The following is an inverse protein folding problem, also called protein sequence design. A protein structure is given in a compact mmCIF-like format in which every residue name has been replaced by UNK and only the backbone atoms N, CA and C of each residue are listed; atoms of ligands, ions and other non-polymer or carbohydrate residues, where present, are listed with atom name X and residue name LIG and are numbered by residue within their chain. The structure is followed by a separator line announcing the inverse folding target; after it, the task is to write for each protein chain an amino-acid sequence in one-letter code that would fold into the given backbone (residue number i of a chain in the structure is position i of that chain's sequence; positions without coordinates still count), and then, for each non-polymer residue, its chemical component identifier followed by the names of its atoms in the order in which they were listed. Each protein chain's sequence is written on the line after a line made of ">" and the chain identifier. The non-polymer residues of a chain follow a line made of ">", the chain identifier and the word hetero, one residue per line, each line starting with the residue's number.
data_IF_314874708453
#
_entry.id   IF_314874708453
#
_cell.length_a   1.000
_cell.length_b   1.000
_cell.length_c   1.000
_cell.angle_alpha   90.00
_cell.angle_beta   90.00
_cell.angle_gamma   90.00
#
_symmetry.space_group_name_H-M   'P 1'
#
loop_
_entity.id
_entity.type
_entity.pdbx_description
1 polymer ?
#
# COMPACT_ATOMS: atom_id res chain seq x y z
N UNK A 1 -26.63 -1.35 6.17
CA UNK A 1 -26.39 -0.21 6.40
C UNK A 1 -25.75 0.79 5.45
N UNK A 2 -25.53 1.11 4.24
CA UNK A 2 -25.64 1.93 3.28
C UNK A 2 -26.80 2.36 2.92
N UNK A 3 -27.93 1.65 2.79
CA UNK A 3 -29.08 1.85 2.87
C UNK A 3 -29.76 2.86 4.14
N UNK A 4 -29.74 2.54 5.35
CA UNK A 4 -29.55 4.08 6.21
C UNK A 4 -28.68 4.82 6.33
N UNK A 5 -27.65 5.07 5.72
CA UNK A 5 -26.41 6.02 5.32
C UNK A 5 -27.46 6.94 4.28
N UNK A 6 -28.29 6.39 3.21
CA UNK A 6 -28.38 7.02 2.11
C UNK A 6 -30.21 7.51 2.68
N UNK A 7 -30.71 6.72 3.59
CA UNK A 7 -31.87 7.24 3.90
C UNK A 7 -31.95 8.26 4.85
N UNK A 8 -30.81 8.30 6.17
CA UNK A 8 -30.41 9.79 7.08
C UNK A 8 -30.23 10.90 6.04
N UNK A 9 -29.31 10.89 5.00
CA UNK A 9 -28.76 11.72 4.04
C UNK A 9 -30.72 12.71 3.29
N UNK A 10 -31.33 11.78 2.94
CA UNK A 10 -32.67 12.40 2.41
C UNK A 10 -33.19 13.08 3.19
N UNK A 11 -33.43 12.29 4.97
CA UNK A 11 -34.28 13.27 5.88
C UNK A 11 -33.20 14.11 6.20
N UNK A 12 -31.98 14.21 6.09
CA UNK A 12 -31.47 15.25 6.46
C UNK A 12 -31.79 16.50 5.71
N UNK A 13 -31.87 16.12 4.50
CA UNK A 13 -32.38 16.81 3.33
C UNK A 13 -33.63 17.42 3.77
N UNK A 14 -34.79 16.58 3.95
CA UNK A 14 -35.95 17.23 4.14
C UNK A 14 -35.96 18.45 5.15
N UNK A 15 -35.27 18.11 6.37
CA UNK A 15 -35.31 18.98 7.35
C UNK A 15 -34.38 20.02 7.13
N UNK A 16 -33.65 20.14 6.11
CA UNK A 16 -33.01 21.65 5.36
C UNK A 16 -34.21 22.54 4.44
N UNK A 17 -34.77 21.64 3.84
CA UNK A 17 -36.07 22.01 3.43
C UNK A 17 -36.95 22.08 3.63
N UNK A 18 -37.20 22.09 5.08
CA UNK A 18 -38.09 22.51 5.73
C UNK A 18 -39.96 21.63 6.06
N UNK A 19 -39.21 20.83 5.01
CA UNK A 19 -40.84 19.49 4.88
C UNK A 19 -40.78 18.64 6.24
N UNK A 20 -39.73 18.85 7.38
CA UNK A 20 -39.66 18.08 8.56
C UNK A 20 -39.05 18.89 9.63
N UNK A 21 -40.36 19.26 10.52
CA UNK A 21 -39.64 19.87 11.61
C UNK A 21 -38.82 19.39 12.46
N UNK A 22 -38.62 17.94 12.95
CA UNK A 22 -37.61 16.90 13.95
C UNK A 22 -36.79 16.31 13.15
N UNK A 23 -35.60 16.16 12.81
CA UNK A 23 -34.76 14.47 12.45
C UNK A 23 -34.65 13.52 13.47
N UNK A 24 -35.44 12.74 12.41
CA UNK A 24 -35.40 11.22 13.57
C UNK A 24 -33.85 10.54 13.41
N UNK A 25 -32.96 11.09 12.88
CA UNK A 25 -31.82 10.62 13.03
C UNK A 25 -30.41 11.22 14.26
N UNK A 26 -31.16 12.27 14.52
CA UNK A 26 -30.54 13.11 15.43
C UNK A 26 -29.63 12.05 16.64
N UNK A 27 -29.97 10.90 16.87
CA UNK A 27 -29.58 10.40 18.23
C UNK A 27 -29.45 9.47 18.16
N UNK A 28 -29.23 9.16 16.44
CA UNK A 28 -28.73 8.05 15.86
C UNK A 28 -27.59 7.87 15.19
N UNK A 29 -26.60 7.42 15.47
CA UNK A 29 -25.11 7.19 14.74
C UNK A 29 -24.87 6.05 14.82
N UNK A 30 -24.17 6.35 13.03
CA UNK A 30 -24.28 5.11 12.37
C UNK A 30 -22.22 4.52 12.70
N UNK A 31 -22.43 3.20 13.07
CA UNK A 31 -21.63 2.88 13.19
C UNK A 31 -20.44 2.18 12.07
N UNK A 32 -19.32 2.71 11.38
CA UNK A 32 -18.69 2.43 10.33
C UNK A 32 -17.41 1.15 10.96
N UNK A 33 -17.32 -0.39 10.94
CA UNK A 33 -16.25 -0.89 11.10
C UNK A 33 -15.04 -0.42 9.73
N UNK A 34 -13.92 -0.04 9.86
CA UNK A 34 -13.10 -0.06 9.17
C UNK A 34 -12.28 -1.48 8.45
N UNK A 35 -12.35 -1.74 7.73
CA UNK A 35 -12.22 -2.93 7.20
C UNK A 35 -10.66 -2.67 6.02
N UNK A 36 -10.35 -3.14 6.58
CA UNK A 36 -8.24 -3.03 5.48
C UNK A 36 -8.80 -3.52 4.20
N UNK A 37 -8.59 -2.41 3.34
CA UNK A 37 -8.45 -2.81 2.26
C UNK A 37 -7.49 -3.90 1.36
N UNK A 38 -8.34 -4.89 0.63
CA UNK A 38 -7.00 -6.30 -0.15
C UNK A 38 -5.99 -5.26 -1.37
N UNK A 39 -5.11 -5.21 -0.84
CA UNK A 39 -4.22 -5.55 -1.90
C UNK A 39 -3.17 -6.40 -2.28
N UNK A 40 -2.32 -6.95 -3.40
CA UNK A 40 -1.08 -7.99 -3.51
C UNK A 40 0.13 -7.22 -3.03
N UNK A 41 0.73 -7.91 -2.35
CA UNK A 41 2.10 -8.04 -1.61
C UNK A 41 2.84 -7.91 -2.95
N UNK A 42 3.74 -7.45 -2.99
CA UNK A 42 5.04 -7.27 -3.97
C UNK A 42 5.08 -8.94 -4.31
N UNK A 43 5.31 -9.76 -3.38
CA UNK A 43 4.99 -11.15 -4.27
C UNK A 43 4.30 -11.56 -5.07
N UNK A 44 2.93 -11.35 -4.98
CA UNK A 44 1.56 -11.87 -5.41
C UNK A 44 2.03 -11.28 -6.58
N UNK A 45 1.97 -9.78 -6.83
CA UNK A 45 1.91 -9.06 -8.22
C UNK A 45 2.89 -9.62 -9.21
N UNK A 46 4.46 -9.74 -8.52
CA UNK A 46 5.34 -10.41 -9.62
C UNK A 46 4.17 -11.90 -10.06
N UNK A 47 4.28 -12.76 -8.83
CA UNK A 47 2.84 -14.06 -9.43
C UNK A 47 2.52 -13.67 -10.66
N UNK A 48 1.91 -13.09 -10.57
CA UNK A 48 0.30 -12.52 -11.93
C UNK A 48 1.20 -12.43 -13.07
N UNK A 49 2.21 -11.46 -12.85
CA UNK A 49 2.83 -11.07 -13.61
C UNK A 49 3.77 -11.69 -14.60
N UNK A 50 4.56 -12.89 -14.21
CA UNK A 50 5.05 -14.11 -14.18
C UNK A 50 4.10 -14.99 -15.21
N UNK A 51 3.13 -15.22 -14.75
CA UNK A 51 2.15 -16.00 -15.21
C UNK A 51 1.68 -16.05 -16.83
N UNK A 52 1.68 -16.92 -17.16
CA UNK A 52 1.32 -16.36 -18.71
C UNK A 52 0.39 -17.91 -19.10
N UNK A 53 -0.73 -16.75 -19.94
CA UNK A 53 -2.32 -17.91 -19.64
C UNK A 53 -1.89 -17.99 -21.64
N UNK A 54 -2.26 -19.32 -21.78
CA UNK A 54 -2.86 -19.70 -22.98
C UNK A 54 -4.23 -19.08 -23.84
N UNK A 55 -4.78 -19.13 -22.77
CA UNK A 55 -6.30 -17.94 -23.39
C UNK A 55 -5.94 -16.54 -23.43
N UNK A 56 -6.12 -16.33 -24.54
CA UNK A 56 -5.93 -14.54 -25.02
C UNK A 56 -7.08 -13.45 -23.94
N UNK A 57 -7.93 -14.03 -24.02
CA UNK A 57 -9.04 -12.99 -22.77
C UNK A 57 -8.16 -13.15 -21.64
N UNK A 58 -7.89 -14.13 -20.91
CA UNK A 58 -7.07 -14.39 -19.73
C UNK A 58 -5.77 -13.12 -19.61
N UNK A 59 -5.32 -13.28 -20.58
CA UNK A 59 -3.69 -12.48 -20.93
C UNK A 59 -4.00 -10.98 -21.07
N UNK A 60 -5.28 -10.80 -21.60
CA UNK A 60 -5.77 -9.31 -21.47
C UNK A 60 -6.04 -8.95 -20.56
N UNK A 61 -7.22 -9.66 -19.72
CA UNK A 61 -7.31 -8.88 -18.67
C UNK A 61 -6.61 -8.77 -17.77
N UNK A 62 -5.43 -9.89 -17.71
CA UNK A 62 -3.91 -10.16 -16.57
C UNK A 62 -2.78 -8.89 -16.88
N UNK A 63 -2.88 -8.20 -18.12
CA UNK A 63 -2.26 -6.93 -18.68
C UNK A 63 -2.70 -5.91 -18.55
N UNK A 64 -3.86 -5.74 -18.41
CA UNK A 64 -4.96 -4.95 -18.20
C UNK A 64 -5.00 -4.65 -16.64
N UNK A 65 -5.10 -5.57 -15.57
CA UNK A 65 -5.08 -5.37 -14.56
C UNK A 65 -3.42 -4.85 -13.60
N UNK A 66 -2.27 -5.88 -14.35
CA UNK A 66 -1.18 -5.25 -14.07
C UNK A 66 -0.67 -3.69 -14.50
N UNK A 67 -1.60 -3.45 -15.67
CA UNK A 67 -0.94 -1.73 -16.07
C UNK A 67 -1.62 -1.18 -15.31
N UNK A 68 -2.54 -1.46 -14.16
CA UNK A 68 -3.49 -0.61 -13.22
C UNK A 68 -2.99 -1.21 -12.01
N UNK A 69 -2.46 -2.01 -11.97
CA UNK A 69 -1.03 -2.09 -10.48
C UNK A 69 -0.03 -1.00 -10.57
N UNK A 70 0.38 -0.64 -11.82
CA UNK A 70 1.23 0.41 -11.74
C UNK A 70 1.20 1.94 -12.31
N UNK A 71 -0.17 2.08 -12.69
CA UNK A 71 -0.46 3.39 -12.70
C UNK A 71 -1.77 3.90 -12.20
N UNK A 72 -2.54 2.85 -11.40
CA UNK A 72 -3.43 3.48 -10.15
C UNK A 72 -4.73 3.34 -10.68
N UNK A 73 -5.01 3.60 -12.04
CA UNK A 73 -6.04 3.74 -12.97
C UNK A 73 -7.55 3.19 -12.62
N UNK A 74 -8.73 3.53 -12.56
CA UNK A 74 -9.79 2.50 -12.40
C UNK A 74 -10.09 2.22 -13.21
N UNK A 75 -10.94 1.14 -13.40
CA UNK A 75 -11.19 0.63 -14.90
C UNK A 75 -12.15 1.22 -15.55
N UNK A 76 -12.64 2.52 -15.16
CA UNK A 76 -13.34 3.29 -16.01
C UNK A 76 -12.10 4.08 -16.90
N UNK A 77 -11.61 4.45 -16.29
CA UNK A 77 -10.39 5.16 -16.38
C UNK A 77 -9.92 4.46 -17.11
N UNK A 78 -9.21 3.68 -17.48
CA UNK A 78 -8.56 2.12 -17.91
C UNK A 78 -9.43 2.14 -19.32
N UNK A 79 -10.44 1.88 -19.34
CA UNK A 79 -11.48 1.98 -20.60
C UNK A 79 -11.37 3.12 -21.40
N UNK A 80 -11.37 3.99 -20.96
CA UNK A 80 -11.22 5.66 -21.67
C UNK A 80 -10.18 5.96 -22.17
N UNK A 81 -9.26 5.28 -21.24
CA UNK A 81 -7.61 5.56 -21.97
C UNK A 81 -7.50 5.93 -23.49
N UNK A 82 -6.88 7.21 -23.96
CA UNK A 82 -6.79 7.05 -25.54
C UNK A 82 -5.27 7.46 -25.23
N UNK A 83 -4.68 7.77 -26.68
CA UNK A 83 -3.44 7.97 -27.10
C UNK A 83 -3.01 9.51 -26.74
N UNK A 84 -4.25 10.20 -27.02
CA UNK A 84 -3.82 11.77 -26.59
C UNK A 84 -4.08 12.03 -25.19
N UNK A 85 -4.40 11.08 -24.32
CA UNK A 85 -3.64 11.63 -22.70
C UNK A 85 -2.71 11.41 -22.66
N UNK A 86 -1.88 10.65 -23.54
CA UNK A 86 -0.53 10.44 -22.94
C UNK A 86 0.45 11.29 -23.93
N UNK A 87 1.17 12.31 -23.21
CA UNK A 87 1.87 13.20 -22.74
C UNK A 87 3.05 13.11 -22.29
N UNK A 88 4.44 13.88 -22.58
CA UNK A 88 5.33 13.95 -22.02
C UNK A 88 5.77 15.03 -20.65
N UNK A 89 6.22 14.28 -19.81
CA UNK A 89 6.08 15.47 -18.23
C UNK A 89 7.54 16.14 -18.70
N UNK A 90 7.48 17.34 -17.30
CA UNK A 90 8.56 18.16 -17.48
C UNK A 90 9.93 16.96 -17.15
N UNK A 91 9.87 16.00 -17.15
CA UNK A 91 11.53 15.19 -16.83
C UNK A 91 11.29 14.30 -18.14
N UNK A 92 10.89 14.38 -19.27
CA UNK A 92 10.70 13.80 -20.62
C UNK A 92 10.01 12.39 -20.60
N UNK A 93 9.57 12.13 -19.75
CA UNK A 93 9.11 10.76 -19.42
C UNK A 93 7.40 10.96 -19.71
N UNK A 94 6.66 9.78 -20.00
CA UNK A 94 5.74 9.66 -20.33
C UNK A 94 4.86 9.79 -19.23
N UNK A 95 3.70 10.33 -19.30
CA UNK A 95 2.55 10.78 -18.53
C UNK A 95 1.35 10.53 -18.79
N UNK A 96 0.79 9.66 -18.19
CA UNK A 96 -1.00 9.75 -18.25
C UNK A 96 -1.80 11.57 -17.62
N UNK A 97 -2.39 12.27 -18.43
CA UNK A 97 -3.25 13.09 -18.48
C UNK A 97 -4.53 12.54 -18.49
N UNK A 98 -5.33 12.48 -17.68
CA UNK A 98 -6.61 11.91 -17.54
C UNK A 98 -7.28 12.76 -16.80
N UNK A 99 -8.80 12.84 -17.00
CA UNK A 99 -9.61 13.48 -15.66
C UNK A 99 -10.45 12.56 -14.88
N UNK A 100 -10.32 12.43 -13.80
CA UNK A 100 -11.37 11.36 -13.04
C UNK A 100 -12.98 11.68 -13.51
N UNK A 101 -13.47 10.51 -13.68
CA UNK A 101 -14.96 10.49 -13.77
C UNK A 101 -15.42 10.70 -12.71
N UNK A 102 -15.38 9.74 -11.51
CA UNK A 102 -16.08 9.98 -10.07
C UNK A 102 -15.88 11.65 -9.53
N UNK A 103 -14.60 11.93 -9.92
CA UNK A 103 -14.07 13.47 -8.60
C UNK A 103 -14.04 14.88 -9.98
N UNK A 104 -14.21 14.52 -11.34
CA UNK A 104 -13.90 15.45 -12.26
C UNK A 104 -12.03 16.45 -11.87
N UNK A 105 -11.45 15.38 -11.26
CA UNK A 105 -10.18 15.52 -10.92
C UNK A 105 -9.30 15.80 -11.85
N UNK A 106 -8.36 16.29 -12.36
CA UNK A 106 -7.09 15.95 -12.80
C UNK A 106 -5.92 15.24 -12.11
N UNK A 107 -5.48 14.09 -13.11
CA UNK A 107 -4.87 13.16 -12.19
C UNK A 107 -3.64 13.30 -13.28
N UNK A 108 -2.48 13.74 -13.08
CA UNK A 108 -1.27 13.42 -13.69
C UNK A 108 -0.48 12.02 -12.99
N UNK A 109 -0.27 11.39 -13.93
CA UNK A 109 0.45 9.95 -13.80
C UNK A 109 1.49 9.64 -14.33
N UNK A 110 3.11 9.59 -13.81
CA UNK A 110 4.03 9.20 -14.62
C UNK A 110 3.34 7.44 -14.78
N UNK A 111 3.97 7.08 -16.60
CA UNK A 111 4.21 5.87 -16.76
C UNK A 111 5.52 5.09 -16.51
N UNK A 112 5.06 3.85 -15.13
CA UNK A 112 6.52 3.07 -14.72
C UNK A 112 6.74 1.99 -16.14
N UNK A 113 7.85 1.53 -16.42
CA UNK A 113 8.78 1.05 -17.55
C UNK A 113 7.61 0.02 -17.27
N UNK A 114 7.18 -0.89 -16.26
CA UNK A 114 6.39 -2.19 -16.85
C UNK A 114 4.42 -2.08 -17.20
N UNK A 115 4.32 -0.80 -16.77
CA UNK A 115 2.85 0.00 -17.65
C UNK A 115 3.14 0.12 -19.09
N UNK A 116 4.57 0.49 -19.36
CA UNK A 116 4.56 0.96 -20.72
C UNK A 116 5.00 -0.14 -21.38
N UNK A 117 5.77 -1.22 -21.12
CA UNK A 117 5.92 -2.39 -21.86
C UNK A 117 4.55 -3.16 -22.39
N UNK A 118 3.39 -2.78 -21.73
CA UNK A 118 2.03 -3.22 -21.74
C UNK A 118 1.61 -2.67 -22.75
N UNK A 119 1.52 -1.24 -22.50
CA UNK A 119 1.06 -0.37 -23.40
C UNK A 119 1.55 -0.54 -25.65
N UNK A 120 2.91 -0.76 -25.19
CA UNK A 120 3.92 -1.25 -25.96
C UNK A 120 3.09 -2.65 -26.90
N UNK A 121 3.21 -3.33 -26.44
CA UNK A 121 2.54 -4.82 -26.47
C UNK A 121 1.38 -4.56 -27.50
N UNK A 122 0.45 -4.05 -27.21
CA UNK A 122 -0.81 -3.80 -27.30
C UNK A 122 -1.07 -2.37 -28.42
N UNK A 123 0.31 -2.23 -28.80
CA UNK A 123 0.12 -0.83 -30.05
C UNK A 123 -0.49 -1.18 -30.92
N UNK A 124 -0.46 -2.62 -31.79
CA UNK A 124 -1.25 -2.56 -33.23
C UNK A 124 -2.45 -3.23 -32.90
N UNK A 125 -2.76 -3.40 -31.60
CA UNK A 125 -3.57 -4.48 -31.68
C UNK A 125 -5.03 -3.82 -32.05
N UNK A 126 -6.43 -4.35 -32.63
CA UNK A 126 -7.53 -3.42 -33.08
C UNK A 126 -8.28 -3.21 -31.43
N UNK A 127 -8.18 -1.99 -31.28
CA UNK A 127 -9.39 -1.91 -29.80
C UNK A 127 -10.27 -0.87 -30.46
N UNK A 128 -11.18 -1.40 -30.08
CA UNK A 128 -12.14 -0.17 -31.03
C UNK A 128 -12.55 1.27 -30.02
N UNK A 129 -12.01 1.14 -28.99
CA UNK A 129 -12.56 2.56 -28.30
C UNK A 129 -11.18 3.11 -27.31
N UNK A 130 -10.27 2.22 -27.13
CA UNK A 130 -8.96 2.67 -26.02
C UNK A 130 -7.80 1.91 -26.58
N UNK A 131 -6.70 2.39 -25.67
CA UNK A 131 -5.43 1.59 -25.69
C UNK A 131 -5.21 0.28 -25.35
N UNK A 132 -5.90 -0.25 -24.73
CA UNK A 132 -5.76 -1.58 -23.80
C UNK A 132 -6.88 -1.88 -24.33
N UNK A 133 -7.18 -4.09 -24.14
CA UNK A 133 -7.87 -4.66 -24.81
C UNK A 133 -8.79 -4.92 -23.54
N UNK A 134 -9.84 -4.11 -23.15
CA UNK A 134 -10.26 -4.73 -21.89
C UNK A 134 -11.97 -4.91 -22.12
N UNK A 135 -12.48 -5.90 -21.74
CA UNK A 135 -13.34 -6.35 -21.41
C UNK A 135 -14.78 -5.62 -20.42
N UNK A 136 -15.81 -5.98 -20.29
CA UNK A 136 -16.44 -5.39 -19.10
C UNK A 136 -16.49 -5.59 -18.07
N UNK A 137 -16.44 -4.81 -17.19
CA UNK A 137 -16.17 -5.05 -15.42
C UNK A 137 -16.81 -6.21 -15.04
N UNK A 138 -18.19 -6.84 -15.38
CA UNK A 138 -18.25 -7.86 -14.70
C UNK A 138 -17.06 -9.27 -15.25
N UNK A 139 -17.10 -9.57 -16.59
CA UNK A 139 -16.23 -10.13 -17.07
C UNK A 139 -14.49 -10.38 -17.06
N UNK A 140 -14.15 -8.77 -16.18
CA UNK A 140 -13.06 -9.19 -15.65
C UNK A 140 -13.03 -8.87 -14.53
N UNK A 141 -13.68 -9.09 -13.66
CA UNK A 141 -13.52 -9.66 -12.51
C UNK A 141 -13.74 -11.04 -12.38
N UNK A 142 -14.62 -11.86 -13.26
CA UNK A 142 -14.84 -13.25 -12.77
C UNK A 142 -13.31 -13.93 -13.71
N UNK A 143 -12.69 -13.08 -14.34
CA UNK A 143 -11.80 -13.76 -14.91
C UNK A 143 -10.72 -13.79 -14.38
N UNK A 144 -10.31 -12.42 -13.22
CA UNK A 144 -9.67 -12.44 -12.29
C UNK A 144 -9.36 -13.16 -11.54
N UNK A 145 -10.86 -13.81 -10.95
CA UNK A 145 -10.86 -14.81 -9.98
C UNK A 145 -10.12 -15.92 -10.13
N UNK A 146 -10.38 -16.13 -11.62
CA UNK A 146 -9.54 -17.44 -12.42
C UNK A 146 -8.07 -17.27 -12.37
N UNK A 147 -7.43 -16.29 -12.96
CA UNK A 147 -6.37 -15.56 -12.88
C UNK A 147 -5.61 -15.93 -10.88
N UNK A 148 -6.17 -15.20 -10.55
CA UNK A 148 -5.69 -15.20 -8.72
C UNK A 148 -5.72 -16.85 -8.23
N UNK A 149 -6.50 -17.71 -8.86
CA UNK A 149 -6.68 -19.03 -8.41
C UNK A 149 -5.51 -20.05 -8.88
N UNK A 150 -5.43 -19.53 -10.83
CA UNK A 150 -4.16 -20.17 -10.96
C UNK A 150 -2.75 -19.54 -10.67
N UNK A 151 -2.11 -18.32 -10.30
CA UNK A 151 -1.52 -17.88 -9.58
C UNK A 151 -1.36 -18.10 -7.84
N UNK A 152 -2.26 -19.16 -7.04
CA UNK A 152 -2.15 -19.08 -5.86
C UNK A 152 -2.30 -18.04 -4.80
N UNK A 153 -2.91 -17.49 -5.65
CA UNK A 153 -3.19 -16.07 -4.99
C UNK A 153 -4.57 -16.24 -4.01
N UNK A 154 -4.80 -16.29 -2.87
CA UNK A 154 -6.71 -16.90 -2.31
C UNK A 154 -6.79 -15.63 -1.64
N UNK A 155 -6.45 -14.54 -2.09
CA UNK A 155 -7.31 -13.13 -1.79
C UNK A 155 -8.72 -13.23 -2.93
N UNK A 156 -9.59 -12.57 -2.75
CA UNK A 156 -10.53 -12.03 -3.61
C UNK A 156 -9.97 -10.52 -4.62
N UNK A 157 -9.36 -10.65 -5.48
CA UNK A 157 -9.16 -9.48 -6.34
C UNK A 157 -10.50 -9.28 -6.81
N UNK A 158 -10.78 -8.24 -6.95
CA UNK A 158 -11.33 -7.27 -8.34
C UNK A 158 -10.73 -6.22 -9.05
N UNK A 159 -11.17 -5.50 -9.96
CA UNK A 159 -9.95 -4.86 -10.35
C UNK A 159 -9.87 -3.60 -9.92
N UNK A 160 -10.20 -3.26 -8.58
CA UNK A 160 -10.08 -2.50 -7.63
C UNK A 160 -8.96 -2.36 -6.78
N UNK A 161 -8.95 -3.53 -6.47
CA UNK A 161 -7.37 -4.07 -6.04
C UNK A 161 -6.59 -3.48 -6.53
N UNK A 162 -6.18 -3.44 -8.13
CA UNK A 162 -4.84 -2.96 -8.76
C UNK A 162 -4.69 -1.58 -8.25
N UNK A 163 -5.65 -0.96 -7.87
CA UNK A 163 -5.43 0.58 -7.44
C UNK A 163 -5.02 0.53 -6.08
N UNK A 164 -5.47 -0.38 -5.14
CA UNK A 164 -4.82 -0.78 -3.72
C UNK A 164 -3.34 -0.99 -3.83
N UNK A 165 -3.10 -2.07 -4.43
CA UNK A 165 -2.08 -2.58 -4.93
C UNK A 165 -0.68 -1.56 -5.51
N UNK A 166 -1.40 -0.31 -5.98
CA UNK A 166 -0.64 0.62 -6.51
C UNK A 166 0.24 1.61 -5.45
N UNK A 167 -1.07 1.93 -4.46
CA UNK A 167 -0.75 2.82 -3.85
C UNK A 167 0.04 2.29 -2.36
N UNK A 168 -0.26 0.83 -2.29
CA UNK A 168 0.91 0.62 -1.24
C UNK A 168 1.78 -0.33 -1.72
N UNK A 169 1.93 -1.37 -2.83
CA UNK A 169 2.93 -1.71 -2.67
C UNK A 169 4.10 -1.12 -3.68
N UNK A 170 3.49 -0.57 -4.90
CA UNK A 170 4.04 0.18 -5.88
C UNK A 170 4.52 0.99 -5.84
N UNK A 171 3.89 2.31 -4.37
CA UNK A 171 4.31 3.32 -3.88
C UNK A 171 4.76 3.68 -2.90
N UNK A 172 3.60 3.62 -1.89
CA UNK A 172 4.03 3.87 -0.40
C UNK A 172 4.99 2.76 0.76
N UNK A 173 5.17 1.42 -0.52
CA UNK A 173 6.14 0.40 0.29
C UNK A 173 7.65 0.69 -0.37
N UNK A 174 7.43 1.53 -1.18
CA UNK A 174 8.77 1.61 -2.10
C UNK A 174 9.48 3.21 -1.77
N UNK A 175 8.85 3.76 -0.45
CA UNK A 175 9.16 5.08 -0.08
C UNK A 175 8.78 6.54 -0.74
N UNK A 176 7.42 6.12 -1.69
CA UNK A 176 7.10 7.43 -1.65
C UNK A 176 5.91 8.14 -0.80
N UNK A 177 5.78 9.49 -0.86
CA UNK A 177 5.17 10.10 0.40
C UNK A 177 3.58 10.08 0.12
N UNK A 178 3.03 9.81 1.47
CA UNK A 178 1.45 9.86 1.42
C UNK A 178 0.58 10.25 0.28
N UNK A 179 1.10 12.33 0.72
CA UNK A 179 0.78 13.05 -0.16
C UNK A 179 1.05 13.07 -1.54
N UNK A 180 2.24 12.69 -2.44
CA UNK A 180 2.60 12.29 -3.60
C UNK A 180 1.47 11.28 -4.03
N UNK A 181 1.12 10.49 -3.21
CA UNK A 181 0.35 9.30 -3.11
C UNK A 181 -0.85 9.72 -4.06
N UNK A 182 -1.27 10.50 -2.87
CA UNK A 182 -2.92 11.03 -2.90
C UNK A 182 -2.91 11.95 -4.10
N UNK A 183 -1.84 12.65 -4.76
CA UNK A 183 -2.04 13.24 -5.69
C UNK A 183 -2.59 12.63 -6.81
N UNK A 184 -1.59 11.27 -7.02
CA UNK A 184 -1.42 10.70 -8.16
C UNK A 184 -2.64 9.72 -7.98
N UNK A 185 -3.43 9.69 -6.96
CA UNK A 185 -4.88 8.43 -7.18
C UNK A 185 -5.85 9.98 -6.49
N UNK A 186 -5.76 11.22 -7.11
CA UNK A 186 -7.20 12.01 -7.32
C UNK A 186 -7.68 12.10 -6.15
N UNK A 187 -7.07 12.07 -5.05
CA UNK A 187 -8.09 12.23 -3.87
C UNK A 187 -8.01 13.68 -2.93
N UNK A 188 -9.22 14.29 -3.46
CA UNK A 188 -9.58 15.76 -2.65
C UNK A 188 -8.94 15.58 -1.34
N UNK A 189 -9.23 14.70 -0.45
CA UNK A 189 -8.80 14.57 0.97
C UNK A 189 -8.15 13.32 1.58
N UNK A 190 -6.54 13.72 1.99
CA UNK A 190 -5.74 13.02 2.24
C UNK A 190 -5.81 11.62 3.71
N UNK A 191 -7.46 12.00 4.42
CA UNK A 191 -8.06 10.93 4.65
C UNK A 191 -8.92 9.67 3.80
N UNK A 192 -8.56 9.87 2.37
CA UNK A 192 -9.33 8.76 1.85
C UNK A 192 -7.64 7.87 1.29
N UNK A 193 -6.62 8.64 1.35
CA UNK A 193 -5.47 7.76 1.39
C UNK A 193 -4.86 7.08 2.75
N UNK A 194 -5.16 8.10 4.08
CA UNK A 194 -5.27 7.31 5.28
C UNK A 194 -5.64 5.63 5.31
N UNK A 195 -6.89 4.89 4.49
CA UNK A 195 -6.92 3.67 4.52
C UNK A 195 -6.21 2.85 4.67
N UNK A 196 -4.37 3.01 3.86
CA UNK A 196 -3.63 2.30 3.62
C UNK A 196 -2.77 2.80 5.38
N UNK A 197 -3.12 2.71 6.63
CA UNK A 197 -2.43 2.96 7.74
C UNK A 197 -1.20 2.41 8.31
N UNK A 198 -1.73 0.66 7.95
CA UNK A 198 -1.02 -0.34 8.24
C UNK A 198 0.58 -0.27 7.27
N UNK A 199 0.67 0.10 6.37
CA UNK A 199 1.68 0.26 5.22
C UNK A 199 2.44 1.23 5.55
N UNK A 200 1.52 2.71 6.22
CA UNK A 200 2.17 3.71 6.39
C UNK A 200 3.05 3.42 7.90
N UNK A 201 2.44 2.96 9.21
CA UNK A 201 3.18 2.78 10.32
C UNK A 201 4.03 1.64 10.13
N UNK A 202 4.01 0.57 9.34
CA UNK A 202 5.31 -0.14 8.79
C UNK A 202 6.65 0.96 8.39
N UNK A 203 6.43 2.02 7.28
CA UNK A 203 7.29 2.28 7.18
C UNK A 203 8.18 3.46 8.14
N UNK A 204 7.23 3.95 8.71
CA UNK A 204 7.47 5.32 9.54
C UNK A 204 8.83 4.07 10.82
N UNK A 205 8.27 2.83 10.89
CA UNK A 205 9.57 2.19 11.78
C UNK A 205 10.81 1.47 10.93
N UNK A 206 10.07 1.56 9.87
CA UNK A 206 11.83 1.16 8.43
C UNK A 206 12.55 2.84 8.81
N UNK A 207 11.39 3.98 8.56
CA UNK A 207 12.70 5.41 8.73
C UNK A 207 13.34 5.60 9.55
N UNK A 208 12.81 5.12 10.89
CA UNK A 208 12.90 5.93 12.45
C UNK A 208 14.12 4.56 12.59
N UNK A 209 14.20 3.24 12.04
CA UNK A 209 15.50 2.73 12.44
C UNK A 209 16.36 3.21 11.47
N UNK A 210 16.21 3.35 10.24
CA UNK A 210 17.32 4.07 9.03
C UNK A 210 17.84 5.43 9.85
N UNK A 211 16.66 6.49 10.49
CA UNK A 211 17.76 7.30 10.71
C UNK A 211 18.30 6.84 12.04
N UNK A 212 18.13 6.56 12.64
CA UNK A 212 19.49 5.79 14.27
C UNK A 212 20.13 5.39 13.90
N UNK A 213 20.51 4.88 13.21
CA UNK A 213 21.53 4.24 12.39
C UNK A 213 22.36 5.11 11.54
N UNK A 214 21.94 5.89 10.85
CA UNK A 214 22.50 7.34 10.45
C UNK A 214 23.16 8.18 11.37
N UNK A 215 22.31 8.34 12.87
CA UNK A 215 22.99 8.69 14.02
C UNK A 215 24.13 8.18 14.53
N UNK A 216 24.37 6.95 14.61
CA UNK A 216 25.58 6.12 15.19
C UNK A 216 26.77 6.12 14.11
N UNK A 217 26.50 6.06 13.15
CA UNK A 217 27.45 6.50 11.79
C UNK A 217 27.82 7.34 12.68
N UNK A 218 27.25 8.68 12.82
CA UNK A 218 28.27 10.24 12.86
C UNK A 218 28.57 10.06 14.18
N UNK A 219 28.40 9.83 14.98
CA UNK A 219 28.69 9.37 16.57
C UNK A 219 30.01 8.73 16.65
N UNK A 220 30.22 7.64 15.71
CA UNK A 220 31.37 6.88 15.25
C UNK A 220 32.51 7.85 14.57
N UNK A 221 32.11 8.59 13.76
CA UNK A 221 33.04 9.30 13.01
C UNK A 221 33.32 10.38 14.01
N UNK A 222 32.41 10.97 14.74
CA UNK A 222 32.85 11.68 15.48
C UNK A 222 34.11 11.59 16.34
N UNK A 223 33.56 10.09 17.08
CA UNK A 223 34.78 9.84 17.85
C UNK A 223 36.05 9.04 17.00
N UNK A 224 36.29 9.14 16.21
CA UNK A 224 37.00 8.59 15.24
C UNK A 224 38.19 10.22 14.92
N UNK A 225 37.28 10.93 14.54
CA UNK A 225 38.10 12.25 14.20
C UNK A 225 38.39 13.16 15.67
N UNK A 226 38.06 12.65 16.62
CA UNK A 226 38.47 13.21 17.88
C UNK A 226 39.64 12.59 18.72
N UNK A 227 39.78 11.18 17.99
CA UNK A 227 40.74 10.35 18.12
C UNK A 227 42.42 10.65 17.36
N UNK A 228 42.08 11.23 16.26
CA UNK A 228 42.91 11.39 15.07
C UNK A 228 43.33 13.05 15.27
N UNK A 229 42.87 13.56 16.38
CA UNK A 229 43.28 14.95 16.48
C UNK A 229 43.88 15.22 18.04
N UNK A 230 44.09 14.04 18.65
CA UNK A 230 44.41 14.41 20.20
C UNK A 230 45.46 13.73 20.38
N UNK A 231 46.34 12.67 19.03
CA UNK A 231 47.55 11.99 18.99
C UNK A 231 47.76 11.08 20.53
N UNK A 232 47.20 10.78 21.51
CA UNK A 232 47.27 10.27 22.78
C UNK A 232 46.56 9.38 23.23
N UNK A 233 46.73 7.99 23.50
CA UNK A 233 45.55 6.93 23.86
C UNK A 233 45.70 7.36 25.64
N UNK A 234 44.21 7.46 26.13
CA UNK A 234 43.81 7.99 27.26
C UNK A 234 42.72 6.28 27.02
N UNK A 235 42.80 5.32 27.16
CA UNK A 235 41.79 4.43 27.84
C UNK A 235 40.91 5.34 28.65
N UNK A 236 39.88 5.39 28.45
CA UNK A 236 39.24 6.07 29.79
C UNK A 236 37.87 5.03 29.35
N UNK A 237 37.57 4.04 29.74
CA UNK A 237 36.39 2.73 29.78
C UNK A 237 35.63 3.95 30.64
N UNK A 238 34.94 4.08 29.88
CA UNK A 238 33.29 3.97 29.68
C UNK A 238 32.24 3.17 30.53
N UNK A 239 32.07 3.31 31.49
CA UNK A 239 30.88 2.22 32.50
C UNK A 239 30.25 1.39 31.30
N UNK A 240 29.82 0.42 31.42
CA UNK A 240 28.68 -0.46 30.85
C UNK A 240 27.26 -0.15 31.15
N UNK A 241 26.65 0.47 32.44
CA UNK A 241 25.84 0.44 32.78
C UNK A 241 24.96 2.06 32.61
N UNK A 242 25.85 2.73 31.56
CA UNK A 242 24.16 3.54 31.14
C UNK A 242 23.02 3.38 30.08
N UNK A 243 23.45 1.46 29.24
CA UNK A 243 22.12 1.44 28.82
C UNK A 243 21.73 0.09 29.20
N UNK A 244 21.14 0.16 29.99
CA UNK A 244 19.82 -1.05 30.54
C UNK A 244 18.07 -0.93 30.46
N UNK A 245 17.77 0.51 29.93
CA UNK A 245 16.50 0.21 30.10
C UNK A 245 15.95 0.73 28.01
N UNK A 246 16.51 0.74 27.59
CA UNK A 246 15.73 0.76 26.45
C UNK A 246 15.57 -0.38 24.99
N UNK A 247 16.35 -1.68 25.82
CA UNK A 247 16.10 -2.76 24.57
C UNK A 247 14.99 -3.52 25.00
N UNK A 248 14.54 -3.45 26.66
CA UNK A 248 13.57 -4.64 26.62
C UNK A 248 11.92 -4.68 26.16
N UNK A 249 11.67 -3.53 25.36
CA UNK A 249 10.32 -3.52 25.41
C UNK A 249 9.51 -3.84 23.72
N UNK A 250 11.00 -4.51 22.37
CA UNK A 250 10.04 -4.52 21.31
C UNK A 250 10.62 -6.31 20.88
N UNK A 251 10.77 -6.96 21.84
CA UNK A 251 10.52 -8.78 21.67
C UNK A 251 9.76 -9.60 21.65
N UNK A 252 8.70 -8.74 22.35
CA UNK A 252 7.58 -9.18 23.04
C UNK A 252 6.18 -9.01 21.64
N UNK A 253 6.20 -8.69 20.69
CA UNK A 253 4.57 -8.86 20.29
C UNK A 253 4.86 -9.63 19.01
N UNK A 254 5.21 -11.08 19.18
CA UNK A 254 4.83 -12.07 17.91
C UNK A 254 4.71 -13.59 18.23
N UNK A 255 2.93 -13.48 18.07
CA UNK A 255 1.90 -14.82 18.09
C UNK A 255 2.02 -15.43 19.69
N UNK A 256 0.46 -15.34 19.79
CA UNK A 256 0.00 -16.39 20.38
C UNK A 256 -0.64 -17.56 19.49
N UNK A 257 -0.22 -18.67 19.22
CA UNK A 257 -0.80 -19.57 18.58
C UNK A 257 -0.68 -20.98 19.74
N UNK A 258 -1.71 -21.56 20.50
CA UNK A 258 -1.91 -22.68 21.29
C UNK A 258 -0.34 -23.28 21.57
N UNK A 259 -0.37 -23.47 22.59
CA UNK A 259 -0.27 -25.37 23.96
C UNK A 259 -0.17 -23.99 24.86
N UNK A 260 -1.02 -24.77 25.96
CA UNK A 260 -1.14 -24.94 27.57
C UNK A 260 -1.49 -26.65 28.09
N UNK A 261 0.26 -27.22 28.02
CA UNK A 261 -0.20 -28.06 29.43
C UNK A 261 0.70 -29.06 29.38
N UNK A 262 1.62 -28.85 30.16
CA UNK A 262 1.88 -29.91 31.86
C UNK A 262 2.94 -29.08 32.62
N UNK A 263 3.12 -29.74 33.70
CA UNK A 263 4.02 -29.24 35.11
C UNK A 263 4.88 -29.75 34.74
N UNK A 264 6.34 -29.48 35.60
CA UNK A 264 6.93 -30.25 36.44
C UNK A 264 8.18 -28.78 36.75
N UNK A 265 8.54 -29.33 38.46
CA UNK A 265 8.85 -28.32 39.10
C UNK A 265 10.48 -28.09 39.25
N UNK A 266 11.65 -27.78 39.99
CA UNK A 266 12.87 -27.29 39.94
C UNK A 266 13.95 -28.09 40.24
N UNK A 267 14.70 -28.52 39.64
CA UNK A 267 16.01 -29.52 40.10
C UNK A 267 17.34 -28.65 40.27
N UNK A 268 17.93 -28.36 41.56
CA UNK A 268 18.97 -27.43 41.69
C UNK A 268 19.82 -28.68 41.61
N UNK A 269 21.36 -27.90 41.34
CA UNK A 269 22.45 -28.26 41.09
C UNK A 269 23.40 -27.14 41.63
N UNK A 270 23.92 -27.75 42.35
CA UNK A 270 24.98 -27.08 43.30
C UNK A 270 26.61 -27.90 42.56
N UNK A 271 27.33 -26.78 42.06
CA UNK A 271 28.94 -26.88 41.77
C UNK A 271 29.56 -25.69 42.65
N UNK A 272 30.28 -26.61 43.35
CA UNK A 272 31.10 -26.14 44.78
C UNK A 272 32.48 -26.33 44.08
N UNK A 273 33.65 -25.94 44.36
CA UNK A 273 34.85 -25.60 43.48
C UNK A 273 35.99 -26.41 44.84
N UNK A 274 36.73 -26.54 44.50
CA UNK A 274 38.34 -27.37 44.44
C UNK A 274 38.68 -27.89 46.15
N UNK A 275 39.36 -28.92 45.68
CA UNK A 275 40.20 -29.76 46.51
C UNK A 275 39.84 -31.18 46.14
#
# INVERSE_FOLDING_TARGET
>A
MKHLERFKKMVNLAVKLEWVNKNPFDRFQLKFNKFDRVFLTQRELRLIEETEFKQDRLQHVKDCFVFSCYTGLSYVDVKELTRDKITKGIDDRNWIYTKREKTDELVKIPILPQAWDILEKYRDYPTHNGLLPICSNQKVNTYLKKIAGACGVHKNITFHVARHTFATTVMLSNGVPIETVSKLLGHTKLSTTQIYARVVESKISEDIGNLLMRFKERESQIAVEKKDKNGEREIRTIDPKSYHNLTAHLVYFSYPIIFNQLAFGPIAVKLQLVL
#
